data_IF_929247667473
#
_entry.id   IF_929247667473
#
_cell.length_a   1.000
_cell.length_b   1.000
_cell.length_c   1.000
_cell.angle_alpha   90.00
_cell.angle_beta   90.00
_cell.angle_gamma   90.00
#
_symmetry.space_group_name_H-M   'P 1'
#
loop_
_entity.id
_entity.type
_entity.pdbx_description
1 polymer ?
#
# COMPACT_ATOMS: atom_id res chain seq x y z
N UNK A 1 16.89 13.90 -3.65
CA UNK A 1 16.51 12.74 -3.64
C UNK A 1 16.53 11.56 -2.25
N UNK A 2 15.58 12.28 -1.50
CA UNK A 2 15.24 11.55 0.11
C UNK A 2 14.37 11.04 0.05
N UNK A 3 13.54 10.73 -0.79
CA UNK A 3 12.00 9.96 -1.07
C UNK A 3 12.79 8.45 -0.58
N UNK A 4 13.94 8.29 -1.22
CA UNK A 4 14.29 6.79 -0.92
C UNK A 4 14.52 6.14 0.55
N UNK A 5 13.77 6.92 1.50
CA UNK A 5 14.80 7.00 2.79
C UNK A 5 13.50 6.65 3.47
N UNK A 6 12.41 6.27 3.16
CA UNK A 6 10.92 6.16 3.98
C UNK A 6 10.96 4.80 4.77
N UNK A 7 11.57 4.53 5.78
CA UNK A 7 11.08 3.34 6.50
C UNK A 7 9.70 2.90 6.77
N UNK A 8 8.92 4.21 6.78
CA UNK A 8 7.39 3.74 6.85
C UNK A 8 6.55 3.22 5.34
N UNK A 9 7.42 4.24 4.99
CA UNK A 9 6.92 3.42 3.48
C UNK A 9 7.66 2.15 2.67
N UNK A 10 8.63 1.62 3.12
CA UNK A 10 9.17 0.70 2.72
C UNK A 10 8.32 -0.36 3.53
N UNK A 11 8.39 -0.24 4.41
CA UNK A 11 7.55 -1.30 5.64
C UNK A 11 6.16 -1.63 5.23
N UNK A 12 5.58 -0.61 5.09
CA UNK A 12 4.29 -0.82 4.64
C UNK A 12 3.89 -1.33 3.16
N UNK A 13 4.88 -1.07 2.03
CA UNK A 13 4.77 -1.50 0.99
C UNK A 13 5.52 -3.28 1.18
N UNK A 14 6.14 -3.35 1.97
CA UNK A 14 6.89 -4.98 2.61
C UNK A 14 5.50 -5.86 3.16
N UNK A 15 4.73 -5.15 3.98
CA UNK A 15 3.37 -5.45 3.83
C UNK A 15 2.82 -5.88 3.18
N UNK A 16 2.55 -5.53 2.10
CA UNK A 16 1.83 -5.49 0.84
C UNK A 16 2.00 -6.65 -0.01
N UNK A 17 3.53 -6.45 -0.20
CA UNK A 17 4.04 -7.68 -0.85
C UNK A 17 3.98 -8.83 -0.08
N UNK A 18 4.29 -8.93 1.00
CA UNK A 18 4.14 -10.32 1.91
C UNK A 18 2.39 -10.54 1.56
N UNK A 19 1.72 -9.63 2.15
CA UNK A 19 0.51 -9.87 1.74
C UNK A 19 -0.84 -10.71 0.41
N UNK A 20 0.15 -10.19 -0.64
CA UNK A 20 -0.08 -10.55 -2.02
C UNK A 20 0.72 -11.76 -2.78
N UNK A 21 1.91 -12.16 -1.70
CA UNK A 21 2.55 -13.25 -1.67
C UNK A 21 1.67 -14.50 -1.09
N UNK A 22 1.44 -14.34 0.14
CA UNK A 22 0.50 -15.17 0.95
C UNK A 22 -0.82 -15.67 0.34
N UNK A 23 -1.63 -14.78 -0.07
CA UNK A 23 -2.82 -14.41 -0.77
C UNK A 23 -3.07 -15.27 -1.53
N UNK A 24 -2.01 -15.26 -2.58
CA UNK A 24 -1.11 -15.92 -3.76
C UNK A 24 -0.84 -17.61 -3.99
N UNK A 25 -0.37 -17.84 -2.29
CA UNK A 25 -0.14 -18.72 -2.40
C UNK A 25 -1.26 -20.31 -1.58
N UNK A 26 -1.94 -19.52 -0.98
CA UNK A 26 -3.36 -19.66 -0.64
C UNK A 26 -4.25 -19.99 -2.26
N UNK A 27 -4.14 -19.23 -2.57
CA UNK A 27 -5.27 -19.60 -4.12
C UNK A 27 -4.34 -20.70 -5.12
N UNK A 28 -2.65 -20.68 -5.03
CA UNK A 28 -2.32 -21.64 -5.73
C UNK A 28 -2.23 -22.97 -5.28
N UNK A 29 -2.52 -23.59 -3.84
CA UNK A 29 -2.89 -24.90 -3.03
C UNK A 29 -4.15 -24.56 -3.18
N UNK A 30 -5.17 -24.25 -3.56
CA UNK A 30 -6.73 -24.62 -3.93
C UNK A 30 -7.31 -23.11 -5.13
N UNK A 31 -6.68 -23.48 -5.98
CA UNK A 31 -7.62 -22.85 -6.87
C UNK A 31 -8.86 -22.50 -7.25
N UNK A 32 -9.82 -24.28 -6.83
CA UNK A 32 -11.09 -24.44 -7.12
C UNK A 32 -11.73 -24.05 -5.96
N UNK A 33 -11.37 -23.45 -4.70
CA UNK A 33 -11.95 -22.88 -3.35
C UNK A 33 -12.23 -21.88 -3.77
N UNK A 34 -13.11 -21.52 -3.84
CA UNK A 34 -14.15 -20.11 -4.10
C UNK A 34 -13.17 -18.90 -2.76
N UNK A 35 -13.07 -19.40 -1.86
CA UNK A 35 -12.40 -18.14 -1.01
C UNK A 35 -10.71 -17.95 -1.00
N UNK A 36 -10.32 -18.65 -1.95
CA UNK A 36 -8.96 -18.52 -2.57
C UNK A 36 -9.02 -17.27 -3.39
N UNK A 37 -9.96 -16.78 -4.08
CA UNK A 37 -9.90 -15.69 -5.30
C UNK A 37 -10.11 -14.77 -3.86
N UNK A 38 -11.16 -14.94 -2.89
CA UNK A 38 -11.58 -14.10 -2.28
C UNK A 38 -10.25 -12.99 -1.71
N UNK A 39 -9.67 -13.87 -0.81
CA UNK A 39 -8.21 -13.41 -0.23
C UNK A 39 -7.26 -12.03 -0.98
N UNK A 40 -7.45 -12.53 -2.57
CA UNK A 40 -6.46 -12.01 -3.09
C UNK A 40 -7.71 -10.40 -3.62
N UNK A 41 -8.72 -10.94 -4.02
CA UNK A 41 -9.57 -9.61 -4.07
C UNK A 41 -9.37 -8.65 -3.02
N UNK A 42 -9.35 -9.33 -1.91
CA UNK A 42 -9.50 -8.65 -0.81
C UNK A 42 -8.01 -7.35 -0.79
N UNK A 43 -6.72 -8.24 -1.20
CA UNK A 43 -5.69 -7.65 -0.91
C UNK A 43 -5.41 -6.38 -2.30
N UNK A 44 -6.37 -6.88 -3.39
CA UNK A 44 -6.54 -5.90 -4.20
C UNK A 44 -7.78 -5.08 -4.48
N UNK A 45 -8.35 -4.45 -3.27
CA UNK A 45 -9.34 -3.78 -3.37
C UNK A 45 -8.91 -2.46 -3.80
N UNK A 46 -7.63 -1.85 -2.94
CA UNK A 46 -7.30 -0.30 -3.96
C UNK A 46 -7.27 -0.13 -5.14
N UNK A 47 -6.70 -1.73 -6.29
CA UNK A 47 -6.23 -1.42 -7.10
C UNK A 47 -7.94 -1.59 -7.70
N UNK A 48 -8.50 -2.65 -7.15
CA UNK A 48 -10.23 -2.59 -7.80
C UNK A 48 -10.87 -1.19 -8.01
N UNK A 49 -10.73 -0.61 -6.72
CA UNK A 49 -11.44 0.75 -6.55
C UNK A 49 -11.02 1.84 -7.45
N UNK A 50 -9.70 2.03 -7.38
CA UNK A 50 -8.87 2.84 -8.22
C UNK A 50 -9.09 2.55 -10.01
N UNK A 51 -9.59 1.34 -10.43
CA UNK A 51 -9.60 0.88 -11.79
C UNK A 51 -11.16 1.38 -12.34
N UNK A 52 -11.71 0.98 -11.36
CA UNK A 52 -13.44 1.18 -10.98
C UNK A 52 -13.73 2.66 -11.43
N UNK A 53 -13.16 3.32 -10.57
CA UNK A 53 -13.45 4.78 -10.21
C UNK A 53 -13.07 5.78 -11.42
N UNK A 54 -11.83 5.40 -12.42
CA UNK A 54 -10.94 5.52 -13.70
C UNK A 54 -12.20 5.49 -14.82
N UNK A 55 -12.67 3.86 -14.71
CA UNK A 55 -13.18 3.03 -15.78
C UNK A 55 -14.49 2.86 -16.34
N UNK A 56 -15.04 3.07 -14.94
CA UNK A 56 -16.58 2.40 -14.52
C UNK A 56 -16.47 1.10 -14.65
N UNK A 57 -15.78 0.39 -14.48
CA UNK A 57 -15.46 -0.94 -14.76
C UNK A 57 -14.66 -2.03 -13.75
N UNK A 58 -14.23 -2.77 -13.53
CA UNK A 58 -13.28 -3.64 -12.57
C UNK A 58 -13.26 -5.29 -13.10
N UNK A 59 -12.46 -5.52 -14.51
CA UNK A 59 -12.62 -7.16 -14.41
C UNK A 59 -11.58 -7.61 -13.72
N UNK A 60 -11.13 -7.62 -12.38
CA UNK A 60 -9.82 -8.31 -11.85
C UNK A 60 -10.01 -9.35 -11.71
N UNK A 61 -9.32 -10.44 -11.79
CA UNK A 61 -9.22 -11.90 -12.16
C UNK A 61 -8.53 -12.55 -11.81
N UNK A 62 -8.38 -13.44 -10.19
CA UNK A 62 -7.43 -13.94 -9.61
C UNK A 62 -6.48 -15.06 -10.38
N UNK A 63 -7.28 -15.51 -11.40
CA UNK A 63 -6.34 -16.25 -12.67
C UNK A 63 -5.47 -15.76 -13.12
N UNK A 64 -5.51 -14.97 -13.79
CA UNK A 64 -4.46 -13.48 -14.25
C UNK A 64 -3.40 -12.99 -13.58
N UNK A 65 -2.79 -14.10 -13.98
CA UNK A 65 -1.27 -13.77 -13.58
C UNK A 65 -0.62 -12.01 -13.45
N UNK A 66 -1.16 -11.70 -15.06
CA UNK A 66 -0.83 -10.58 -15.32
C UNK A 66 -1.71 -9.14 -14.56
N UNK A 67 -2.96 -9.30 -14.10
CA UNK A 67 -3.57 -8.36 -13.40
C UNK A 67 -3.48 -8.33 -12.06
N UNK A 68 -3.07 -9.86 -11.03
CA UNK A 68 -2.33 -9.96 -9.82
C UNK A 68 -1.03 -8.99 -9.62
N UNK A 69 -0.45 -9.33 -10.73
CA UNK A 69 1.44 -8.52 -11.04
C UNK A 69 0.87 -7.02 -10.69
N UNK A 70 -0.17 -6.57 -11.89
CA UNK A 70 -0.30 -4.95 -12.42
C UNK A 70 -0.71 -4.79 -10.13
N UNK A 71 -2.03 -5.94 -10.04
CA UNK A 71 -2.61 -4.87 -8.57
C UNK A 71 -1.05 -5.17 -7.24
N UNK A 72 -0.95 -5.78 -7.66
CA UNK A 72 0.22 -6.13 -6.23
C UNK A 72 1.52 -4.61 -6.67
N UNK A 73 2.02 -4.56 -7.70
CA UNK A 73 3.09 -3.34 -7.60
C UNK A 73 2.00 -1.97 -7.98
N UNK A 74 1.29 -1.59 -7.90
CA UNK A 74 0.01 -0.87 -7.65
C UNK A 74 -0.16 -0.61 -6.27
N UNK A 75 -0.51 -1.55 -5.69
CA UNK A 75 -0.65 -1.45 -3.96
C UNK A 75 0.25 -1.01 -2.86
N UNK A 76 1.37 -1.55 -3.78
CA UNK A 76 2.89 -1.65 -2.95
C UNK A 76 3.31 -0.29 -2.81
N UNK A 77 3.21 0.13 -4.89
CA UNK A 77 3.46 1.66 -4.76
C UNK A 77 2.61 2.32 -4.20
N UNK A 78 1.17 2.36 -3.79
CA UNK A 78 0.46 3.20 -3.42
C UNK A 78 0.75 3.32 -1.67
N UNK A 79 0.97 2.13 -0.93
CA UNK A 79 1.12 1.83 0.26
C UNK A 79 2.60 2.78 0.42
N UNK A 80 4.03 2.52 -0.20
CA UNK A 80 4.83 3.03 -0.18
C UNK A 80 4.66 4.52 -0.33
N UNK A 81 3.79 5.40 -1.48
CA UNK A 81 3.48 6.38 -1.04
C UNK A 81 3.04 7.35 -0.10
N UNK A 82 1.55 6.31 0.68
CA UNK A 82 1.38 6.96 1.83
C UNK A 82 2.00 6.99 2.72
N UNK A 83 2.41 5.65 3.04
CA UNK A 83 3.69 6.09 4.34
C UNK A 83 4.63 6.76 4.19
N UNK A 84 5.47 6.95 2.44
CA UNK A 84 6.06 8.12 2.66
C UNK A 84 5.66 9.45 2.76
N UNK A 85 4.46 9.79 2.50
CA UNK A 85 3.19 11.24 2.82
C UNK A 85 2.57 11.29 4.89
N UNK A 86 2.78 10.10 5.32
CA UNK A 86 2.80 10.32 6.65
C UNK A 86 4.12 10.07 7.18
N UNK A 87 5.24 9.54 6.98
CA UNK A 87 6.10 10.25 7.64
C UNK A 87 7.26 11.52 7.12
N UNK A 88 6.88 12.29 6.31
CA UNK A 88 6.75 13.29 5.85
C UNK A 88 6.22 14.56 6.67
N UNK A 89 4.78 14.38 6.80
CA UNK A 89 3.87 15.72 7.49
C UNK A 89 4.19 15.21 8.77
N UNK A 90 4.43 13.71 9.41
CA UNK A 90 5.03 13.84 11.28
C UNK A 90 6.29 14.41 11.19
N UNK A 91 7.08 14.25 10.26
CA UNK A 91 8.74 15.23 10.25
C UNK A 91 8.65 16.90 9.85
N UNK A 92 7.26 17.29 9.34
CA UNK A 92 7.00 18.41 9.24
C UNK A 92 6.25 19.20 10.82
N UNK A 93 5.38 18.41 11.12
CA UNK A 93 4.78 18.86 12.45
C UNK A 93 6.12 18.60 13.35
N UNK A 94 7.05 17.70 13.63
CA UNK A 94 8.01 17.88 14.57
C UNK A 94 8.47 19.27 14.55
N UNK A 95 9.13 19.39 12.89
CA UNK A 95 9.59 20.32 13.51
C UNK A 95 9.11 21.89 13.68
N UNK A 96 7.98 21.63 13.42
CA UNK A 96 6.84 22.92 13.86
C UNK A 96 7.05 23.25 15.07
N UNK A 97 7.01 22.17 15.91
CA UNK A 97 6.54 22.15 17.44
C UNK A 97 8.05 22.38 18.00
N UNK A 98 9.41 21.87 17.30
CA UNK A 98 10.46 22.25 17.84
C UNK A 98 10.94 23.53 17.98
N UNK A 99 10.30 24.09 16.58
CA UNK A 99 10.75 25.53 16.22
C UNK A 99 9.80 26.55 17.02
N UNK A 100 8.52 25.82 17.43
CA UNK A 100 8.05 26.87 18.85
C UNK A 100 8.68 26.99 19.91
N UNK A 101 8.80 25.76 20.57
CA UNK A 101 9.73 25.51 21.81
C UNK A 101 11.14 26.09 21.71
N UNK A 102 11.85 26.73 21.05
CA UNK A 102 13.29 27.66 21.32
C UNK A 102 12.73 29.10 20.53
N UNK A 103 11.31 29.51 20.51
CA UNK A 103 11.12 30.95 20.09
C UNK A 103 10.46 31.08 21.48
N UNK A 104 10.22 30.10 22.55
CA UNK A 104 9.66 31.11 23.60
C UNK A 104 10.72 31.04 24.87
N UNK A 105 11.13 31.91 25.16
CA UNK A 105 12.23 32.34 26.13
C UNK A 105 11.89 31.92 27.41
N UNK A 106 12.63 30.63 28.32
CA UNK A 106 11.98 30.71 29.85
C UNK A 106 11.65 32.23 30.19
N UNK A 107 10.51 32.52 31.21
CA UNK A 107 10.29 33.13 32.25
C UNK A 107 11.20 33.47 33.56
#
# INVERSE_FOLDING_TARGET
MRAARSILGVTLAGIYALAFVAAYWIYARSPDDFFAGVWLSFAAVPYILSVYSLYGVSNFAADSLGQVFAAAAFCCALAFVAGALIEASLRALFRLIKRQRVARPPA
#
